data_IF_792607211133
#
_entry.id   IF_792607211133
#
_cell.length_a   1.000
_cell.length_b   1.000
_cell.length_c   1.000
_cell.angle_alpha   90.00
_cell.angle_beta   90.00
_cell.angle_gamma   90.00
#
_symmetry.space_group_name_H-M   'P 1'
#
loop_
_entity.id
_entity.type
_entity.pdbx_description
1 polymer ?
#
# COMPACT_ATOMS: atom_id res chain seq x y z
N UNK A 1 14.96 -3.62 41.53
CA UNK A 1 14.26 -3.06 40.77
C UNK A 1 14.14 -4.02 39.26
N UNK A 2 13.98 -4.69 39.19
CA UNK A 2 14.72 -5.57 37.92
C UNK A 2 13.43 -4.60 36.74
N UNK A 3 13.58 -4.22 35.96
CA UNK A 3 13.61 -3.06 34.66
C UNK A 3 12.22 -4.66 33.83
N UNK A 4 10.84 -4.72 34.09
CA UNK A 4 10.09 -5.28 33.27
C UNK A 4 10.49 -5.12 31.76
N UNK A 5 11.37 -5.67 30.94
CA UNK A 5 11.88 -5.44 30.12
C UNK A 5 10.28 -6.15 28.96
N UNK A 6 9.79 -4.74 28.40
CA UNK A 6 8.82 -4.81 27.68
C UNK A 6 8.67 -6.04 26.37
N UNK A 7 7.91 -6.82 27.15
CA UNK A 7 7.75 -7.93 25.82
C UNK A 7 6.97 -7.52 24.72
N UNK A 8 7.57 -8.03 23.73
CA UNK A 8 7.27 -7.35 22.34
C UNK A 8 6.06 -8.54 22.16
N UNK A 9 5.15 -7.56 21.66
CA UNK A 9 3.84 -7.72 21.07
C UNK A 9 3.41 -8.86 20.28
N UNK A 10 2.93 -9.50 19.81
CA UNK A 10 2.55 -10.99 19.30
C UNK A 10 1.01 -10.78 19.13
N UNK A 11 0.82 -11.10 17.04
CA UNK A 11 0.13 -11.73 17.08
C UNK A 11 -0.66 -13.22 17.96
N UNK A 12 -2.23 -13.25 17.73
CA UNK A 12 -2.38 -14.28 18.10
C UNK A 12 -1.87 -15.61 17.78
N UNK A 13 -1.84 -15.47 16.51
CA UNK A 13 -1.61 -16.48 15.41
C UNK A 13 -1.68 -16.31 13.62
N UNK A 14 -1.06 -16.88 12.51
CA UNK A 14 -1.12 -16.96 11.61
C UNK A 14 -1.86 -15.96 11.03
N UNK A 15 -3.37 -16.68 11.30
CA UNK A 15 -4.53 -15.60 10.71
C UNK A 15 -4.79 -14.46 10.91
N UNK A 16 -4.10 -13.89 12.46
CA UNK A 16 -3.69 -12.19 12.75
C UNK A 16 -2.75 -11.85 11.84
N UNK A 17 -1.79 -12.37 12.00
CA UNK A 17 -0.57 -12.07 11.01
C UNK A 17 -1.03 -11.35 9.20
N UNK A 18 -1.35 -13.16 8.63
CA UNK A 18 -1.79 -12.63 7.69
C UNK A 18 -2.75 -12.01 7.23
N UNK A 19 -3.54 -11.77 7.87
CA UNK A 19 -5.10 -10.58 7.77
C UNK A 19 -4.06 -8.81 7.74
N UNK A 20 -3.83 -8.94 8.74
CA UNK A 20 -2.56 -7.35 9.17
C UNK A 20 -1.96 -7.58 8.24
N UNK A 21 -1.09 -8.30 7.78
CA UNK A 21 -0.05 -7.74 6.49
C UNK A 21 -0.53 -7.95 5.20
N UNK A 22 -1.83 -8.51 4.85
CA UNK A 22 -2.82 -8.21 3.85
C UNK A 22 -3.34 -6.86 3.61
N UNK A 23 -3.96 -6.49 4.87
CA UNK A 23 -5.03 -5.33 4.93
C UNK A 23 -3.82 -4.50 4.97
N UNK A 24 -2.37 -4.16 5.37
CA UNK A 24 -1.49 -3.61 4.98
C UNK A 24 -1.26 -3.34 3.47
N UNK A 25 -1.46 -4.43 2.76
CA UNK A 25 -1.28 -4.65 1.39
C UNK A 25 -2.27 -4.10 0.93
N UNK A 26 -3.23 -4.71 0.66
CA UNK A 26 -4.40 -3.84 0.48
C UNK A 26 -5.07 -2.52 0.70
N UNK A 27 -4.38 -1.80 -0.12
CA UNK A 27 -4.73 -0.22 -0.03
C UNK A 27 -5.17 0.73 -1.36
N UNK A 28 -5.05 2.10 -1.29
CA UNK A 28 -5.67 2.76 -2.54
C UNK A 28 -4.38 2.31 -3.58
N UNK A 29 -3.35 1.91 -3.56
CA UNK A 29 -2.81 1.38 -4.87
C UNK A 29 -3.46 -0.07 -5.44
N UNK A 30 -4.03 -0.81 -5.23
CA UNK A 30 -4.89 -2.39 -5.83
C UNK A 30 -5.84 -1.43 -6.33
N UNK A 31 -6.68 -0.29 -5.49
CA UNK A 31 -7.93 0.21 -6.19
C UNK A 31 -8.32 1.26 -7.19
N UNK A 32 -7.07 2.33 -7.35
CA UNK A 32 -6.95 2.91 -8.11
C UNK A 32 -5.75 3.24 -9.04
N UNK A 33 -4.36 2.64 -8.76
CA UNK A 33 -3.16 2.94 -9.30
C UNK A 33 -3.36 1.55 -10.02
N UNK A 34 -3.49 0.61 -9.57
CA UNK A 34 -3.21 -0.90 -10.56
C UNK A 34 -4.31 -0.61 -11.68
N UNK A 35 -5.93 -0.13 -11.56
CA UNK A 35 -6.64 -0.98 -12.77
C UNK A 35 -6.40 0.55 -13.61
N UNK A 36 -5.29 1.45 -13.35
CA UNK A 36 -5.41 2.58 -14.38
C UNK A 36 -3.80 1.96 -14.90
N UNK A 37 -2.95 1.49 -14.18
CA UNK A 37 -1.62 0.63 -14.93
C UNK A 37 -1.56 0.00 -16.31
N UNK A 38 -2.85 -1.15 -15.35
CA UNK A 38 -3.53 -2.21 -16.28
C UNK A 38 -3.62 -2.05 -17.59
N UNK A 39 -5.00 -1.05 -17.65
CA UNK A 39 -5.97 -0.06 -18.74
C UNK A 39 -5.12 0.88 -19.91
N UNK A 40 -3.65 1.67 -19.10
CA UNK A 40 -2.41 2.43 -20.25
C UNK A 40 -1.38 1.28 -20.63
N UNK A 41 -1.35 0.48 -19.48
CA UNK A 41 -0.04 -0.80 -20.02
C UNK A 41 -0.44 -1.95 -20.32
N UNK A 42 -1.39 -2.27 -21.59
CA UNK A 42 -1.79 -3.35 -22.32
C UNK A 42 -2.74 -4.22 -21.51
N UNK A 43 -3.23 -4.24 -20.38
CA UNK A 43 -4.58 -5.22 -20.00
C UNK A 43 -3.80 -6.16 -19.45
N UNK A 44 -4.36 -7.37 -20.39
CA UNK A 44 -3.97 -8.74 -19.32
C UNK A 44 -2.44 -8.89 -19.50
N UNK A 45 -1.88 -8.06 -20.33
CA UNK A 45 -0.01 -8.43 -20.56
C UNK A 45 0.27 -7.90 -19.06
N UNK A 46 0.06 -6.93 -18.96
CA UNK A 46 0.66 -6.26 -17.83
C UNK A 46 -0.05 -7.00 -16.40
N UNK A 47 -0.95 -7.26 -16.36
CA UNK A 47 -1.83 -8.66 -15.36
C UNK A 47 -0.81 -9.47 -15.43
N UNK A 48 -0.65 -10.49 -16.45
CA UNK A 48 0.54 -11.73 -16.52
C UNK A 48 1.82 -10.73 -15.99
N UNK A 49 2.79 -10.23 -16.32
CA UNK A 49 4.26 -9.87 -16.01
C UNK A 49 3.39 -8.78 -14.41
N UNK A 50 3.01 -8.54 -13.67
CA UNK A 50 2.00 -8.25 -12.46
C UNK A 50 2.62 -9.36 -11.51
N UNK A 51 1.62 -10.56 -11.76
CA UNK A 51 1.26 -11.69 -11.43
C UNK A 51 2.90 -12.36 -11.35
N UNK A 52 4.05 -12.41 -12.33
CA UNK A 52 4.70 -13.18 -12.41
C UNK A 52 5.96 -12.44 -11.30
N UNK A 53 6.32 -10.91 -11.13
CA UNK A 53 6.64 -10.45 -10.68
C UNK A 53 6.50 -10.61 -8.98
N UNK A 54 5.09 -10.58 -8.81
CA UNK A 54 4.60 -10.95 -7.21
C UNK A 54 4.91 -12.18 -6.71
N UNK A 55 4.81 -13.10 -7.59
CA UNK A 55 5.61 -14.61 -7.05
C UNK A 55 7.22 -14.47 -7.19
N UNK A 56 7.67 -14.03 -7.57
CA UNK A 56 9.34 -13.52 -7.61
C UNK A 56 9.58 -12.42 -6.64
N UNK A 57 9.74 -11.60 -7.12
CA UNK A 57 10.25 -10.12 -6.40
C UNK A 57 9.52 -9.91 -5.21
N UNK A 58 7.98 -10.10 -5.19
CA UNK A 58 7.49 -9.26 -4.31
C UNK A 58 7.55 -10.59 -2.92
N UNK A 59 7.64 -11.89 -3.43
CA UNK A 59 7.16 -13.49 -2.82
C UNK A 59 9.04 -12.82 -1.65
N UNK A 60 10.01 -12.48 -2.77
CA UNK A 60 11.34 -12.82 -2.31
C UNK A 60 11.42 -11.61 -1.12
N UNK A 61 11.36 -9.92 -1.29
CA UNK A 61 11.11 -9.08 -0.28
C UNK A 61 10.00 -9.19 0.73
N UNK A 62 8.39 -9.92 0.44
CA UNK A 62 8.36 -10.29 1.67
C UNK A 62 8.62 -11.42 3.20
N UNK A 63 9.16 -12.33 2.20
CA UNK A 63 9.87 -13.21 2.79
C UNK A 63 11.18 -12.86 4.00
N UNK A 64 11.92 -11.81 3.19
CA UNK A 64 13.56 -11.01 3.78
C UNK A 64 13.18 -10.33 4.77
N UNK A 65 12.02 -9.46 4.88
CA UNK A 65 11.43 -8.24 5.58
C UNK A 65 11.01 -9.29 7.01
N UNK A 66 9.86 -10.32 6.81
CA UNK A 66 9.13 -10.72 7.54
C UNK A 66 10.44 -11.91 8.64
N UNK A 67 11.43 -12.92 7.83
CA UNK A 67 12.38 -12.98 8.34
C UNK A 67 13.26 -12.09 9.45
N UNK A 68 13.23 -10.71 8.89
CA UNK A 68 14.44 -10.06 9.54
C UNK A 68 13.63 -9.73 10.84
N UNK A 69 12.50 -9.20 10.72
CA UNK A 69 11.42 -9.00 11.76
C UNK A 69 11.34 -9.70 12.36
N UNK A 70 11.17 -11.20 12.38
CA UNK A 70 10.91 -12.28 13.60
C UNK A 70 12.42 -12.73 14.23
N UNK A 71 13.22 -12.72 13.79
CA UNK A 71 14.54 -13.17 13.75
C UNK A 71 15.28 -12.08 15.03
N UNK A 72 14.75 -10.79 14.45
CA UNK A 72 15.86 -9.85 15.99
C UNK A 72 14.33 -8.90 16.35
N UNK A 73 12.84 -9.69 16.46
CA UNK A 73 12.23 -9.33 17.59
C UNK A 73 12.08 -7.70 17.24
N UNK A 74 12.87 -6.85 16.39
CA UNK A 74 12.73 -5.19 16.59
C UNK A 74 12.08 -4.77 15.30
N UNK A 75 11.72 -3.46 15.61
CA UNK A 75 11.42 -2.45 14.19
C UNK A 75 12.02 -2.07 13.36
N UNK A 76 11.92 -2.21 12.60
CA UNK A 76 13.13 -1.58 11.13
C UNK A 76 14.59 -1.43 11.73
N UNK A 77 14.68 -0.29 12.62
CA UNK A 77 16.11 0.70 12.81
C UNK A 77 16.95 -0.61 13.76
N UNK A 78 15.99 -1.01 14.86
CA UNK A 78 16.41 -2.13 15.78
C UNK A 78 16.80 -3.55 15.18
N UNK A 79 16.19 -3.75 13.72
CA UNK A 79 16.34 -5.17 13.47
C UNK A 79 17.77 -4.89 12.13
N UNK A 80 18.11 -3.38 11.48
CA UNK A 80 19.55 -3.32 11.33
C UNK A 80 20.27 -3.66 12.19
N UNK A 81 19.92 -2.54 13.44
CA UNK A 81 21.41 -2.43 13.98
C UNK A 81 21.42 -3.65 14.94
N UNK A 82 20.93 -5.15 15.03
CA UNK A 82 20.89 -6.07 15.63
C UNK A 82 22.03 -6.89 15.06
N UNK A 83 22.98 -6.32 14.34
CA UNK A 83 23.95 -7.24 13.27
C UNK A 83 25.49 -6.05 13.54
N UNK A 84 25.18 -5.18 14.03
CA UNK A 84 26.37 -4.78 14.92
C UNK A 84 27.31 -4.10 13.46
N UNK A 85 28.53 -4.03 14.23
CA UNK A 85 29.45 -3.57 13.06
C UNK A 85 29.75 -4.25 11.46
N UNK A 86 29.23 -5.30 11.21
CA UNK A 86 28.49 -6.36 10.63
C UNK A 86 27.74 -5.57 9.32
N UNK A 87 26.83 -4.44 9.88
CA UNK A 87 26.04 -3.97 9.11
C UNK A 87 26.68 -2.77 8.64
N UNK A 88 27.71 -2.17 9.13
CA UNK A 88 28.38 -1.10 8.45
C UNK A 88 27.21 0.45 8.21
N UNK A 89 27.85 1.12 7.20
CA UNK A 89 26.67 1.76 6.20
C UNK A 89 25.39 1.46 5.84
N UNK A 90 25.10 0.50 5.59
CA UNK A 90 24.23 -0.96 5.35
C UNK A 90 22.97 -0.59 6.57
N UNK A 91 23.24 -0.52 7.79
CA UNK A 91 22.43 0.24 9.28
C UNK A 91 21.51 1.46 9.03
N UNK A 92 21.79 2.43 7.94
CA UNK A 92 21.24 3.29 7.62
C UNK A 92 19.63 2.98 6.59
N UNK A 93 19.50 1.80 6.34
CA UNK A 93 18.77 1.01 5.27
C UNK A 93 17.75 0.87 6.42
N UNK A 94 17.73 0.88 8.01
CA UNK A 94 16.58 0.46 8.75
C UNK A 94 15.92 2.12 8.88
N UNK A 95 17.08 3.04 9.14
CA UNK A 95 16.26 4.49 9.14
C UNK A 95 15.62 4.41 8.50
N UNK A 96 15.81 4.57 6.45
CA UNK A 96 14.96 4.80 5.56
C UNK A 96 14.08 3.98 5.51
N UNK A 97 13.96 2.72 6.05
CA UNK A 97 12.32 1.82 6.28
C UNK A 97 11.59 2.61 7.19
N UNK A 98 12.39 3.27 8.52
CA UNK A 98 11.49 3.61 9.37
C UNK A 98 10.84 5.11 9.21
N UNK A 99 11.92 5.99 8.50
CA UNK A 99 11.07 7.15 7.88
C UNK A 99 10.19 7.46 6.73
N UNK A 100 10.11 6.27 5.87
CA UNK A 100 9.19 6.33 5.20
C UNK A 100 7.85 6.12 5.64
N UNK A 101 7.32 5.44 6.28
CA UNK A 101 5.77 5.53 7.11
C UNK A 101 5.43 6.91 7.85
N UNK A 102 6.56 7.11 8.50
CA UNK A 102 6.09 8.50 9.12
C UNK A 102 5.88 9.71 8.14
N UNK A 103 6.63 9.45 7.03
CA UNK A 103 6.23 10.79 5.49
C UNK A 103 5.06 10.12 5.02
N UNK A 104 4.94 8.75 4.66
CA UNK A 104 3.40 8.59 3.99
C UNK A 104 2.28 8.45 4.76
N UNK A 105 2.13 8.45 6.58
CA UNK A 105 0.89 8.22 6.88
C UNK A 105 0.29 9.61 6.26
N UNK A 106 1.04 10.73 6.95
CA UNK A 106 0.35 12.31 6.87
C UNK A 106 -0.41 12.65 5.51
N UNK A 107 -0.29 12.54 4.39
CA UNK A 107 -0.88 12.60 3.64
C UNK A 107 -1.42 11.32 2.77
N UNK A 108 -1.40 10.26 3.34
CA UNK A 108 -1.97 9.05 2.80
C UNK A 108 -3.84 8.99 3.85
N UNK A 109 -3.60 9.90 4.64
CA UNK A 109 -4.45 10.03 5.73
C UNK A 109 -5.59 11.59 5.16
N UNK A 110 -4.86 12.10 4.65
CA UNK A 110 -5.31 13.25 3.56
C UNK A 110 -6.45 12.71 2.84
N UNK A 111 -6.40 11.50 1.72
CA UNK A 111 -6.46 11.03 0.70
C UNK A 111 -8.08 9.94 1.48
N UNK A 112 -7.51 9.56 2.62
CA UNK A 112 -8.74 8.55 3.46
C UNK A 112 -9.70 9.56 3.55
N UNK A 113 -9.36 11.04 4.01
CA UNK A 113 -10.53 11.80 4.52
C UNK A 113 -11.09 11.97 3.37
N UNK A 114 -10.98 12.20 2.50
CA UNK A 114 -11.19 12.40 0.85
C UNK A 114 -12.15 11.33 0.74
N UNK A 115 -12.14 9.98 0.85
CA UNK A 115 -13.19 8.80 0.84
C UNK A 115 -13.92 8.95 1.95
N UNK A 116 -14.45 9.49 2.85
CA UNK A 116 -15.02 10.02 4.18
C UNK A 116 -16.06 10.86 3.51
N UNK A 117 -15.46 11.34 3.07
CA UNK A 117 -16.82 12.69 2.51
C UNK A 117 -17.10 12.48 1.35
N UNK A 118 -16.63 11.45 0.24
CA UNK A 118 -17.39 10.75 -0.77
C UNK A 118 -18.18 9.99 -0.05
N UNK A 119 -18.27 9.18 0.85
CA UNK A 119 -19.35 8.08 1.42
C UNK A 119 -20.28 8.75 2.16
N UNK A 120 -19.64 9.89 2.67
CA UNK A 120 -20.90 10.31 3.61
C UNK A 120 -21.83 11.38 2.41
N UNK A 121 -21.43 11.92 1.00
CA UNK A 121 -22.23 12.78 0.42
C UNK A 121 -23.00 11.61 -0.40
N UNK A 122 -22.56 10.15 -0.78
CA UNK A 122 -23.45 9.03 -1.18
C UNK A 122 -24.59 8.17 -0.01
N UNK A 123 -24.63 7.93 1.33
CA UNK A 123 -25.57 8.29 1.94
C UNK A 123 -26.53 8.76 1.71
N UNK A 124 -26.50 10.50 1.96
CA UNK A 124 -27.10 11.44 1.44
C UNK A 124 -28.10 11.40 0.44
N UNK A 125 -27.85 10.72 -0.72
CA UNK A 125 -27.94 10.46 -1.74
C UNK A 125 -27.70 11.53 -3.11
N UNK A 126 -26.70 12.08 -3.02
CA UNK A 126 -26.00 13.43 -3.61
C UNK A 126 -24.91 12.95 -4.22
N UNK A 127 -25.47 11.27 -4.99
CA UNK A 127 -24.20 10.88 -6.03
C UNK A 127 -24.41 11.13 -7.16
N UNK A 128 -25.11 12.44 -7.56
CA UNK A 128 -25.24 12.76 -9.17
C UNK A 128 -24.48 14.53 -9.10
N UNK A 129 -24.55 14.56 -7.70
CA UNK A 129 -23.49 15.68 -7.13
C UNK A 129 -21.84 15.82 -7.30
N UNK A 130 -21.78 14.48 -6.52
CA UNK A 130 -20.48 14.02 -6.76
C UNK A 130 -19.84 13.77 -8.33
N UNK A 131 -20.86 13.36 -9.24
CA UNK A 131 -19.90 13.28 -10.84
C UNK A 131 -20.12 14.63 -11.65
N UNK A 132 -20.43 16.01 -10.89
CA UNK A 132 -20.71 17.06 -11.53
C UNK A 132 -19.57 17.71 -11.75
N UNK A 133 -18.52 18.16 -12.98
CA UNK A 133 -17.65 18.67 -13.40
C UNK A 133 -17.13 19.76 -12.30
N UNK A 134 -15.79 19.74 -11.80
CA UNK A 134 -14.92 20.39 -10.85
C UNK A 134 -15.41 20.21 -9.33
N UNK A 135 -16.26 19.51 -8.92
CA UNK A 135 -17.16 18.71 -7.89
C UNK A 135 -15.73 18.27 -6.74
N UNK A 136 -15.02 18.21 -7.13
CA UNK A 136 -13.36 17.09 -6.84
C UNK A 136 -12.54 18.57 -6.22
N UNK A 137 -12.28 19.20 -7.28
CA UNK A 137 -11.09 20.42 -7.30
C UNK A 137 -12.11 21.80 -6.85
N UNK A 138 -13.31 21.63 -6.53
CA UNK A 138 -14.13 22.66 -5.18
C UNK A 138 -13.27 21.91 -3.89
N UNK A 139 -13.73 20.72 -3.96
CA UNK A 139 -13.63 19.96 -2.22
C UNK A 139 -12.08 20.11 -1.59
N UNK A 140 -11.23 19.87 -2.70
CA UNK A 140 -9.96 19.76 -1.95
C UNK A 140 -9.02 21.52 -1.74
N UNK A 141 -10.13 22.14 -2.68
CA UNK A 141 -9.58 23.81 -2.58
C UNK A 141 -10.33 24.41 -1.41
N UNK A 142 -10.92 23.76 -0.68
CA UNK A 142 -12.13 23.62 0.68
C UNK A 142 -11.00 23.29 1.90
N UNK A 143 -10.38 24.25 2.25
CA UNK A 143 -9.13 23.79 3.43
C UNK A 143 -9.74 23.46 4.87
N UNK A 144 -10.71 24.00 4.97
CA UNK A 144 -11.71 23.49 6.04
C UNK A 144 -12.50 22.12 6.11
N UNK A 145 -13.60 22.17 4.85
CA UNK A 145 -13.66 20.73 4.45
C UNK A 145 -13.03 19.52 4.63
N UNK A 146 -11.66 19.79 4.02
CA UNK A 146 -10.41 18.74 3.84
C UNK A 146 -10.34 18.28 5.10
N UNK A 147 -9.71 19.77 5.97
CA UNK A 147 -8.92 19.07 7.14
C UNK A 147 -10.03 19.04 8.47
N UNK A 148 -11.38 19.01 8.30
CA UNK A 148 -12.43 17.95 9.31
C UNK A 148 -12.24 16.43 8.53
N UNK A 149 -12.36 15.86 7.14
CA UNK A 149 -12.12 15.10 6.79
C UNK A 149 -11.19 13.64 7.47
N UNK A 150 -10.06 14.73 7.23
CA UNK A 150 -8.59 14.46 7.46
C UNK A 150 -8.85 14.30 8.85
N UNK A 151 -8.87 15.17 9.74
CA UNK A 151 -8.82 14.73 10.80
C UNK A 151 -9.59 13.78 11.82
N UNK A 152 -10.60 13.43 11.16
CA UNK A 152 -11.79 12.46 11.77
C UNK A 152 -11.31 10.70 11.14
N UNK A 153 -10.64 10.81 9.64
CA UNK A 153 -9.31 9.99 9.55
C UNK A 153 -8.19 8.96 10.57
N UNK A 154 -7.34 10.57 10.69
CA UNK A 154 -6.41 10.11 11.37
C UNK A 154 -6.91 9.67 13.25
N UNK A 155 -7.83 10.55 13.48
CA UNK A 155 -8.33 10.30 14.78
C UNK A 155 -9.00 8.58 15.04
N UNK A 156 -9.19 8.17 13.99
CA UNK A 156 -9.94 6.84 13.62
C UNK A 156 -9.14 6.11 13.48
N UNK A 157 -7.64 6.56 12.79
CA UNK A 157 -6.11 5.19 12.65
C UNK A 157 -5.60 5.64 14.09
N UNK A 158 -5.74 6.62 14.97
CA UNK A 158 -4.52 6.36 15.69
C UNK A 158 -5.48 6.22 17.22
N UNK A 159 -6.62 6.03 17.45
CA UNK A 159 -7.49 4.95 17.89
C UNK A 159 -7.58 3.84 18.18
N UNK A 160 -7.41 3.11 16.74
CA UNK A 160 -6.80 1.80 16.86
C UNK A 160 -5.57 1.34 16.96
N UNK A 161 -4.56 2.04 16.41
CA UNK A 161 -3.23 2.02 16.97
C UNK A 161 -3.09 2.42 18.35
N UNK A 162 -3.78 2.67 19.30
CA UNK A 162 -4.28 3.05 20.73
C UNK A 162 -4.27 1.81 21.52
N UNK A 163 -5.64 0.93 20.97
CA UNK A 163 -5.42 -0.18 21.64
C UNK A 163 -4.71 -1.35 20.65
N UNK A 164 -3.56 -1.01 20.43
CA UNK A 164 -2.45 -2.15 20.34
C UNK A 164 -2.41 -2.97 19.72
N UNK A 165 -1.40 -4.14 19.23
CA UNK A 165 -1.76 -4.87 17.86
C UNK A 165 -2.31 -5.93 18.08
N UNK A 166 -2.93 -6.47 19.44
CA UNK A 166 -3.71 -7.33 18.91
C UNK A 166 -5.21 -7.39 19.35
N UNK A 167 -5.70 -6.17 20.13
CA UNK A 167 -7.13 -5.54 20.40
C UNK A 167 -7.50 -4.35 19.22
N UNK A 168 -6.55 -3.56 18.74
CA UNK A 168 -6.57 -3.02 18.00
C UNK A 168 -6.75 -3.67 16.25
N UNK A 169 -4.92 -3.82 16.09
CA UNK A 169 -4.70 -3.91 14.71
C UNK A 169 -5.27 -5.03 13.83
N UNK A 170 -4.97 -6.39 15.01
CA UNK A 170 -5.52 -7.95 14.63
C UNK A 170 -6.54 -7.31 14.65
N UNK A 171 -7.82 -7.25 15.65
CA UNK A 171 -9.09 -7.13 15.67
C UNK A 171 -9.69 -6.59 13.95
N UNK A 172 -9.30 -5.23 14.00
CA UNK A 172 -9.68 -4.86 13.37
C UNK A 172 -9.96 -5.21 11.58
N UNK A 173 -8.61 -5.66 11.11
CA UNK A 173 -8.17 -6.35 10.42
C UNK A 173 -8.96 -7.88 10.33
N UNK A 174 -8.85 -8.54 11.22
CA UNK A 174 -10.09 -9.36 11.25
C UNK A 174 -11.26 -9.14 10.72
N UNK A 175 -11.55 -7.94 11.29
CA UNK A 175 -13.18 -7.67 10.70
C UNK A 175 -13.12 -7.29 9.15
N UNK A 176 -12.35 -6.27 9.19
CA UNK A 176 -12.76 -5.24 7.79
C UNK A 176 -12.13 -6.05 6.24
N UNK A 177 -11.18 -7.12 6.70
CA UNK A 177 -10.71 -7.69 5.39
C UNK A 177 -11.28 -8.78 4.96
N UNK A 178 -12.59 -9.72 5.47
CA UNK A 178 -13.20 -10.28 4.61
C UNK A 178 -14.28 -9.59 4.08
N UNK A 179 -14.87 -8.84 5.07
CA UNK A 179 -15.83 -7.36 4.51
C UNK A 179 -15.37 -7.07 3.28
N UNK A 180 -14.02 -6.00 2.91
CA UNK A 180 -13.66 -5.89 1.80
C UNK A 180 -13.53 -6.94 0.69
N UNK A 181 -13.41 -7.84 1.08
CA UNK A 181 -13.55 -9.15 -0.28
C UNK A 181 -14.98 -9.24 -0.87
N UNK A 182 -15.93 -9.17 0.08
CA UNK A 182 -17.25 -9.48 -0.06
C UNK A 182 -17.72 -8.62 -0.99
N UNK A 183 -17.36 -7.01 -0.49
CA UNK A 183 -17.59 -5.91 -1.08
C UNK A 183 -17.14 -6.22 -2.66
N UNK A 184 -15.92 -6.40 -2.79
CA UNK A 184 -14.55 -6.31 -3.76
C UNK A 184 -15.91 -7.21 -4.97
N UNK A 185 -15.97 -8.63 -4.43
CA UNK A 185 -16.98 -9.93 -5.32
C UNK A 185 -18.35 -8.85 -6.18
N UNK A 186 -18.91 -8.29 -4.78
CA UNK A 186 -20.56 -8.05 -5.62
C UNK A 186 -20.62 -6.42 -6.37
N UNK A 187 -19.19 -5.99 -6.48
CA UNK A 187 -19.26 -5.05 -7.15
C UNK A 187 -18.57 -5.14 -8.52
N UNK A 188 -17.45 -6.29 -8.56
CA UNK A 188 -16.72 -6.62 -9.87
C UNK A 188 -18.02 -7.22 -10.44
N UNK A 189 -18.70 -8.47 -10.00
CA UNK A 189 -20.21 -9.17 -10.73
C UNK A 189 -21.14 -7.59 -11.03
N UNK A 190 -21.55 -7.11 -10.63
CA UNK A 190 -22.22 -5.63 -10.82
C UNK A 190 -21.51 -5.17 -12.12
N UNK A 191 -20.17 -4.95 -11.89
CA UNK A 191 -19.25 -4.10 -13.25
C UNK A 191 -19.36 -4.67 -14.34
N UNK A 192 -19.26 -6.30 -14.30
CA UNK A 192 -18.63 -7.18 -15.70
C UNK A 192 -20.26 -7.19 -16.14
N UNK A 193 -21.56 -7.19 -15.39
CA UNK A 193 -22.70 -7.11 -15.87
C UNK A 193 -23.29 -6.56 -16.79
N UNK A 194 -22.67 -5.39 -16.80
CA UNK A 194 -23.38 -3.94 -17.69
C UNK A 194 -22.71 -4.46 -18.98
N UNK A 195 -23.84 -3.76 -20.02
CA UNK A 195 -23.98 -3.45 -21.08
C UNK A 195 -22.75 -3.10 -21.72
N UNK A 196 -21.93 -3.59 -22.67
CA UNK A 196 -20.46 -3.36 -22.89
C UNK A 196 -19.39 -3.56 -22.45
N UNK A 197 -19.13 -3.67 -20.86
CA UNK A 197 -18.43 -4.36 -19.57
C UNK A 197 -17.38 -5.40 -20.35
N UNK A 198 -18.05 -6.51 -21.17
CA UNK A 198 -17.15 -7.55 -22.00
C UNK A 198 -15.97 -7.61 -22.12
N UNK A 199 -15.91 -6.23 -23.40
CA UNK A 199 -14.85 -5.29 -24.12
C UNK A 199 -13.86 -5.26 -22.95
N UNK A 200 -14.26 -4.92 -21.94
CA UNK A 200 -12.91 -4.12 -20.70
C UNK A 200 -12.51 -5.84 -20.05
N UNK A 201 -13.56 -6.61 -19.86
CA UNK A 201 -13.07 -8.24 -19.14
C UNK A 201 -11.68 -8.89 -19.59
N UNK A 202 -12.62 -8.77 -21.34
CA UNK A 202 -11.22 -9.23 -22.49
C UNK A 202 -9.96 -8.49 -22.21
N UNK A 203 -10.10 -7.22 -22.55
CA UNK A 203 -8.83 -6.88 -22.63
C UNK A 203 -8.17 -6.51 -21.30
N UNK A 204 -8.47 -6.22 -19.81
CA UNK A 204 -7.87 -7.11 -18.97
C UNK A 204 -7.35 -8.19 -18.19
N UNK A 205 -8.16 -9.03 -18.84
CA UNK A 205 -7.96 -10.68 -18.60
C UNK A 205 -6.97 -11.78 -19.48
N UNK A 206 -7.10 -11.51 -20.59
CA UNK A 206 -6.78 -11.68 -21.58
C UNK A 206 -5.39 -11.17 -22.42
N UNK A 207 -4.18 -11.69 -22.34
CA UNK A 207 -2.90 -11.31 -22.60
C UNK A 207 -2.89 -11.01 -24.21
N UNK A 208 -2.55 -9.90 -24.32
CA UNK A 208 -2.50 -9.70 -25.79
C UNK A 208 -0.93 -9.20 -25.96
N UNK A 209 -0.14 -10.09 -26.52
CA UNK A 209 1.30 -9.67 -26.75
C UNK A 209 1.58 -8.41 -27.69
N UNK A 210 0.56 -8.15 -28.83
CA UNK A 210 0.78 -7.10 -29.36
C UNK A 210 0.80 -5.41 -28.69
N UNK A 211 0.27 -5.59 -26.93
CA UNK A 211 -0.15 -4.39 -26.39
C UNK A 211 1.35 -4.22 -25.12
N UNK A 212 2.09 -5.70 -25.62
CA UNK A 212 3.53 -5.14 -24.83
C UNK A 212 4.28 -4.19 -25.45
N UNK A 213 5.01 -3.61 -24.17
CA UNK A 213 6.01 -2.74 -24.25
C UNK A 213 7.07 -2.49 -23.12
N UNK A 214 8.46 -1.95 -22.96
CA UNK A 214 9.27 -2.14 -21.97
C UNK A 214 8.34 -1.38 -20.60
N UNK A 215 7.77 -0.48 -21.05
CA UNK A 215 6.67 0.31 -20.11
C UNK A 215 6.50 -0.26 -19.21
N UNK A 216 5.26 -1.33 -19.65
CA UNK A 216 4.57 -2.21 -19.01
C UNK A 216 5.26 -3.26 -17.85
N UNK A 217 6.56 -3.41 -18.59
CA UNK A 217 7.42 -3.77 -17.21
C UNK A 217 7.94 -2.85 -16.55
N UNK A 218 7.77 -2.28 -16.57
CA UNK A 218 8.81 -1.21 -15.68
C UNK A 218 7.67 -0.79 -14.50
N UNK A 219 6.12 -0.17 -15.29
CA UNK A 219 5.22 0.32 -14.49
C UNK A 219 4.77 -1.21 -13.27
N UNK A 220 4.19 -2.57 -14.31
CA UNK A 220 3.95 -3.48 -13.54
C UNK A 220 5.02 -3.82 -11.60
N UNK A 221 6.44 -3.04 -12.24
CA UNK A 221 7.33 -3.56 -11.54
C UNK A 221 7.24 -2.26 -10.10
N UNK A 222 6.65 -1.12 -10.42
CA UNK A 222 6.57 -0.31 -9.50
C UNK A 222 5.38 -0.21 -8.88
N UNK A 223 4.18 -0.71 -9.59
CA UNK A 223 2.90 -1.24 -8.95
C UNK A 223 2.78 -2.16 -8.08
N UNK A 224 3.64 -3.70 -8.48
CA UNK A 224 3.79 -4.57 -7.95
C UNK A 224 4.70 -3.88 -6.02
N UNK A 225 5.60 -3.13 -6.08
CA UNK A 225 6.74 -2.74 -5.42
C UNK A 225 5.70 -2.00 -4.39
N UNK A 226 4.71 -1.05 -5.07
CA UNK A 226 3.86 -0.27 -3.53
C UNK A 226 2.79 -0.94 -3.49
N UNK A 227 2.04 -2.09 -4.11
CA UNK A 227 1.07 -2.67 -3.70
C UNK A 227 1.58 -4.09 -2.65
N UNK A 228 2.33 -4.49 -2.34
CA UNK A 228 2.74 -5.32 -1.42
C UNK A 228 3.56 -4.82 0.00
N UNK A 229 3.18 -3.31 -0.29
CA UNK A 229 3.98 -2.74 1.01
C UNK A 229 5.09 -3.06 1.36
N UNK A 230 6.18 -3.18 0.25
CA UNK A 230 7.83 -3.67 0.38
C UNK A 230 8.96 -1.90 0.69
N UNK A 231 9.62 -2.41 1.74
CA UNK A 231 10.44 -1.53 1.95
C UNK A 231 9.75 -0.26 2.55
N UNK A 232 8.05 -0.70 3.62
CA UNK A 232 7.93 0.73 4.15
C UNK A 232 8.21 0.27 5.59
N UNK A 233 9.03 -1.24 5.99
CA UNK A 233 9.65 -1.02 7.55
C UNK A 233 8.08 -1.48 7.66
N UNK A 234 6.92 -1.64 7.26
CA UNK A 234 5.78 -2.56 7.66
C UNK A 234 6.31 -4.04 7.85
N UNK A 235 6.21 -5.00 7.05
CA UNK A 235 7.24 -6.39 6.93
C UNK A 235 7.30 -6.49 7.79
N UNK A 236 8.83 -6.11 8.25
CA UNK A 236 9.91 -5.83 9.35
C UNK A 236 9.08 -5.87 10.84
N UNK A 237 8.43 -4.86 10.70
CA UNK A 237 7.48 -4.90 12.47
C UNK A 237 6.37 -5.73 12.45
N UNK A 238 5.55 -6.12 11.52
CA UNK A 238 4.62 -7.27 11.80
C UNK A 238 5.49 -8.46 11.93
N UNK A 239 6.79 -8.78 11.21
CA UNK A 239 7.53 -9.56 10.83
C UNK A 239 8.15 -10.06 12.51
N UNK A 240 7.96 -8.89 13.55
CA UNK A 240 8.57 -8.68 14.95
C UNK A 240 7.60 -9.72 15.61
N UNK A 241 6.48 -9.24 15.06
CA UNK A 241 5.09 -9.79 15.76
C UNK A 241 4.54 -11.44 16.03
N UNK A 242 5.51 -12.05 14.87
CA UNK A 242 5.51 -13.04 14.01
C UNK A 242 5.48 -14.05 15.57
N UNK A 243 5.28 -14.97 15.52
CA UNK A 243 5.62 -16.06 16.58
C UNK A 243 6.26 -17.41 16.17
N UNK A 244 7.49 -17.75 16.70
CA UNK A 244 8.72 -18.35 15.78
C UNK A 244 7.96 -19.96 14.82
N UNK A 245 7.06 -20.37 15.29
CA UNK A 245 6.17 -21.81 15.30
C UNK A 245 5.24 -21.36 14.17
N UNK A 246 5.36 -20.11 13.51
CA UNK A 246 4.33 -19.46 12.44
C UNK A 246 5.17 -19.36 11.47
N UNK A 247 4.82 -20.00 9.85
CA UNK A 247 4.98 -20.50 8.98
C UNK A 247 5.62 -19.31 8.03
N UNK A 248 7.01 -18.68 7.75
CA UNK A 248 6.78 -17.51 7.10
C UNK A 248 6.28 -17.39 5.50
N UNK A 249 6.80 -18.81 4.68
CA UNK A 249 6.38 -19.34 3.48
C UNK A 249 4.67 -19.21 2.99
N UNK A 250 4.21 -19.98 4.03
CA UNK A 250 2.92 -19.89 3.98
C UNK A 250 2.05 -18.61 4.14
N UNK A 251 2.31 -18.27 4.96
CA UNK A 251 1.81 -16.48 5.74
C UNK A 251 2.34 -15.72 4.11
N UNK A 252 3.29 -15.49 3.64
CA UNK A 252 3.66 -14.76 2.34
C UNK A 252 2.90 -15.01 1.53
N UNK A 253 2.89 -16.34 1.09
CA UNK A 253 1.60 -16.85 -0.05
C UNK A 253 0.61 -16.21 0.51
N UNK A 254 -0.53 -16.32 1.13
CA UNK A 254 -1.60 -15.94 1.88
C UNK A 254 -1.74 -14.76 1.33
N UNK A 255 -0.37 -13.86 1.91
CA UNK A 255 -0.39 -12.13 1.73
C UNK A 255 -0.37 -12.08 0.32
N UNK A 256 0.55 -12.76 -0.82
CA UNK A 256 0.66 -12.68 -2.20
C UNK A 256 -0.98 -12.93 -2.86
N UNK A 257 -1.20 -13.84 -2.59
CA UNK A 257 -2.74 -14.54 -3.01
C UNK A 257 -4.17 -13.33 -2.90
N UNK A 258 -3.91 -12.68 -2.01
CA UNK A 258 -4.79 -11.59 -0.89
C UNK A 258 -4.38 -10.53 -1.73
N UNK A 259 -3.49 -9.97 -2.41
CA UNK A 259 -3.04 -9.13 -2.64
C UNK A 259 -3.21 -8.68 -4.01
N UNK A 260 -3.06 -9.65 -4.82
CA UNK A 260 -3.00 -10.13 -6.51
C UNK A 260 -4.49 -10.16 -6.34
N UNK A 261 -5.69 -10.87 -5.77
CA UNK A 261 -6.36 -11.37 -5.56
C UNK A 261 -7.64 -10.05 -5.83
N UNK A 262 -7.38 -9.39 -4.74
CA UNK A 262 -8.28 -7.37 -4.88
C UNK A 262 -7.85 -7.26 -5.94
N UNK A 263 -6.29 -6.91 -6.54
CA UNK A 263 -5.99 -6.09 -7.28
C UNK A 263 -6.44 -6.20 -8.85
N UNK A 264 -6.80 -8.02 -9.08
CA UNK A 264 -7.79 -8.26 -9.83
C UNK A 264 -8.93 -8.20 -9.68
N UNK A 265 -9.75 -8.02 -8.88
CA UNK A 265 -10.59 -7.37 -8.81
C UNK A 265 -11.40 -6.18 -8.61
N UNK A 266 -10.35 -5.36 -8.10
CA UNK A 266 -10.09 -3.91 -8.53
C UNK A 266 -10.21 -3.89 -10.08
N UNK A 267 -9.54 -3.97 -10.97
CA UNK A 267 -9.13 -4.48 -12.42
C UNK A 267 -10.70 -4.59 -12.79
N UNK A 268 -11.64 -5.81 -11.93
CA UNK A 268 -12.68 -6.06 -12.67
C UNK A 268 -13.72 -5.10 -12.21
N UNK A 269 -13.45 -4.11 -11.32
CA UNK A 269 -14.72 -3.50 -10.91
C UNK A 269 -14.45 -2.20 -11.39
N UNK A 270 -13.68 -2.06 -12.21
CA UNK A 270 -13.39 -0.67 -12.62
C UNK A 270 -13.16 -0.26 -14.08
N UNK A 271 -11.98 -1.27 -14.62
CA UNK A 271 -12.06 -0.84 -16.36
C UNK A 271 -13.26 -1.70 -17.22
N UNK A 272 -13.73 -2.80 -16.41
CA UNK A 272 -15.15 -3.10 -17.24
C UNK A 272 -16.05 -1.70 -17.04
N UNK A 273 -16.41 -1.46 -16.40
CA UNK A 273 -17.15 -0.19 -15.71
C UNK A 273 -17.12 1.01 -16.81
N UNK A 274 -15.67 1.39 -16.45
CA UNK A 274 -15.57 2.60 -17.78
C UNK A 274 -15.39 2.10 -18.94
N UNK A 275 -15.23 1.35 -19.63
CA UNK A 275 -15.14 0.72 -20.56
C UNK A 275 -16.59 0.77 -21.17
N UNK A 276 -17.80 0.22 -20.47
CA UNK A 276 -19.27 0.17 -20.37
C UNK A 276 -19.62 1.57 -20.70
N UNK A 277 -18.71 2.45 -19.89
CA UNK A 277 -19.43 4.14 -19.86
C UNK A 277 -18.69 4.67 -21.40
N UNK A 278 -17.40 4.64 -21.55
CA UNK A 278 -16.54 5.02 -22.40
C UNK A 278 -17.09 4.49 -23.89
N UNK A 279 -17.62 3.02 -24.26
CA UNK A 279 -17.86 3.17 -25.21
C UNK A 279 -16.47 2.00 -25.54
N UNK A 280 -15.11 1.97 -25.11
CA UNK A 280 -14.23 1.00 -25.16
C UNK A 280 -13.02 1.46 -24.92
N UNK A 281 -13.01 3.20 -25.05
CA UNK A 281 -11.68 3.68 -24.55
C UNK A 281 -10.91 3.60 -23.38
N UNK A 282 -9.94 3.04 -23.85
CA UNK A 282 -9.20 2.88 -21.89
C UNK A 282 -8.31 3.80 -21.72
N UNK A 283 -8.28 5.15 -22.70
CA UNK A 283 -7.66 6.55 -22.59
C UNK A 283 -9.13 7.00 -21.58
N UNK A 284 -9.76 6.55 -21.22
CA UNK A 284 -10.34 7.76 -20.16
C UNK A 284 -10.72 7.00 -18.57
N UNK A 285 -9.58 6.23 -18.44
CA UNK A 285 -9.15 6.05 -17.37
C UNK A 285 -7.89 7.00 -17.04
N UNK A 286 -8.43 8.03 -16.14
CA UNK A 286 -7.72 9.40 -15.39
C UNK A 286 -6.57 8.46 -14.12
N UNK A 287 -5.20 9.04 -13.96
CA UNK A 287 -4.25 8.71 -13.18
C UNK A 287 -4.52 8.92 -12.04
N UNK A 288 -4.11 8.32 -11.05
CA UNK A 288 -4.38 8.88 -9.62
C UNK A 288 -5.44 8.85 -8.93
N UNK A 289 -5.49 10.25 -7.66
CA UNK A 289 -6.93 10.53 -7.66
C UNK A 289 -8.06 10.80 -8.14
N UNK A 290 -7.89 11.18 -9.92
CA UNK A 290 -8.79 11.73 -10.19
C UNK A 290 -9.74 10.49 -11.08
N UNK A 291 -9.48 9.33 -11.22
CA UNK A 291 -9.79 7.93 -11.05
C UNK A 291 -11.09 7.80 -10.26
N UNK A 292 -10.65 7.72 -9.22
CA UNK A 292 -11.41 7.37 -7.69
C UNK A 292 -12.54 8.48 -7.83
N UNK A 293 -12.13 9.87 -7.82
CA UNK A 293 -13.02 10.44 -7.25
C UNK A 293 -13.59 11.75 -8.01
N UNK A 294 -13.52 11.45 -9.24
CA UNK A 294 -14.51 12.30 -10.83
C UNK A 294 -14.36 11.22 -11.81
N UNK A 295 -13.89 9.85 -11.94
CA UNK A 295 -14.49 9.04 -13.02
C UNK A 295 -15.21 8.35 -12.51
N UNK A 296 -15.00 7.44 -11.96
CA UNK A 296 -15.50 6.48 -10.80
C UNK A 296 -17.20 7.27 -10.55
N UNK A 297 -17.66 8.48 -9.82
CA UNK A 297 -18.93 9.07 -9.67
C UNK A 297 -19.62 9.25 -10.64
N UNK A 298 -18.38 9.79 -12.02
CA UNK A 298 -19.46 9.76 -13.48
C UNK A 298 -20.08 8.63 -13.73
N UNK A 299 -19.03 7.64 -14.07
CA UNK A 299 -19.68 5.81 -14.28
C UNK A 299 -21.11 5.54 -13.43
N UNK A 300 -20.67 5.46 -12.25
CA UNK A 300 -22.33 5.15 -11.32
C UNK A 300 -23.62 6.40 -11.52
N UNK A 301 -22.95 7.66 -11.51
CA UNK A 301 -24.22 8.27 -12.00
C UNK A 301 -25.08 7.76 -13.65
N UNK A 302 -24.22 7.04 -14.37
CA UNK A 302 -25.01 6.74 -15.31
C UNK A 302 -25.16 5.43 -15.31
N UNK A 303 -25.33 4.29 -14.33
CA UNK A 303 -25.22 3.29 -14.09
C UNK A 303 -26.50 2.89 -12.98
N UNK A 304 -27.83 1.90 -13.23
CA UNK A 304 -28.31 1.73 -12.44
C UNK A 304 -28.23 1.47 -11.34
N UNK A 305 -28.93 1.81 -9.89
CA UNK A 305 -28.21 1.51 -8.50
C UNK A 305 -26.86 2.04 -8.24
N UNK A 306 -26.28 2.97 -8.88
CA UNK A 306 -25.05 3.81 -8.87
C UNK A 306 -24.71 4.35 -7.37
N UNK A 307 -26.06 5.24 -6.85
CA UNK A 307 -25.62 5.52 -5.22
C UNK A 307 -25.46 4.03 -4.35
N UNK A 308 -26.29 3.27 -4.24
CA UNK A 308 -25.65 2.13 -3.94
C UNK A 308 -24.35 1.80 -4.19
N UNK A 309 -24.10 1.47 -5.49
CA UNK A 309 -22.75 1.53 -5.64
C UNK A 309 -21.51 1.83 -5.54
N UNK A 310 -21.88 2.65 -4.96
CA UNK A 310 -21.31 3.98 -4.74
C UNK A 310 -21.11 4.27 -3.19
N UNK A 311 -21.84 3.91 -2.48
CA UNK A 311 -21.75 3.33 -1.13
C UNK A 311 -21.47 2.05 -0.90
N UNK A 312 -21.32 1.35 -1.35
CA UNK A 312 -20.48 0.22 -1.50
C UNK A 312 -19.09 0.28 -1.59
N UNK A 313 -18.61 0.90 -2.76
CA UNK A 313 -17.54 1.49 -3.44
C UNK A 313 -16.57 2.13 -2.50
N UNK A 314 -17.42 3.23 -1.63
CA UNK A 314 -16.58 3.83 -0.81
C UNK A 314 -16.35 3.28 0.70
N UNK A 315 -16.97 2.26 0.71
CA UNK A 315 -17.00 1.79 2.25
C UNK A 315 -15.81 0.42 1.75
N UNK A 316 -15.73 0.00 1.02
CA UNK A 316 -14.31 -0.79 0.69
C UNK A 316 -13.39 -0.11 0.22
N UNK A 317 -13.33 0.95 -0.36
CA UNK A 317 -12.08 2.35 -0.39
C UNK A 317 -11.92 2.21 1.08
N UNK A 318 -12.46 2.82 2.13
CA UNK A 318 -12.22 3.09 3.32
C UNK A 318 -11.77 2.21 3.77
N UNK A 319 -12.50 0.90 4.16
CA UNK A 319 -11.49 -0.28 4.90
C UNK A 319 -9.94 -0.38 4.20
N UNK A 320 -10.16 -0.34 2.63
CA UNK A 320 -8.83 -0.54 2.29
C UNK A 320 -7.86 0.39 3.01
N UNK A 321 -8.02 1.77 2.99
CA UNK A 321 -7.35 3.40 3.28
C UNK A 321 -7.63 2.84 5.08
N UNK A 322 -8.16 2.51 5.81
CA UNK A 322 -7.79 2.51 7.31
C UNK A 322 -7.05 1.41 7.38
N UNK A 323 -7.07 -0.14 6.79
CA UNK A 323 -6.05 -1.21 7.07
C UNK A 323 -4.67 -0.66 6.76
N UNK A 324 -4.43 0.00 5.76
CA UNK A 324 -3.11 0.42 5.23
C UNK A 324 -2.64 1.60 5.75
N UNK A 325 -3.18 2.38 6.56
CA UNK A 325 -3.24 3.63 7.49
C UNK A 325 -2.74 3.50 8.74
N UNK A 326 -3.36 2.13 9.36
CA UNK A 326 -3.06 1.64 10.64
C UNK A 326 -1.61 0.49 10.16
N UNK A 327 -0.99 -0.16 9.70
CA UNK A 327 -0.47 -0.67 9.45
C UNK A 327 1.16 0.40 9.36
N UNK A 328 0.96 1.18 8.67
CA UNK A 328 2.04 2.45 8.27
C UNK A 328 2.31 2.80 9.93
N UNK A 329 1.01 3.32 10.04
CA UNK A 329 1.55 4.17 11.57
C UNK A 329 1.98 3.51 12.71
N UNK A 330 1.77 1.75 12.60
CA UNK A 330 1.62 1.00 13.86
C UNK A 330 3.62 1.06 13.17
N UNK A 331 4.16 0.95 12.21
CA UNK A 331 5.42 0.83 11.87
C UNK A 331 6.27 1.77 11.90
N UNK A 332 5.63 3.43 12.59
CA UNK A 332 6.30 4.31 13.00
C UNK A 332 6.50 3.96 13.81
N UNK A 333 5.07 4.09 15.05
CA UNK A 333 5.45 4.08 16.18
C UNK A 333 6.05 3.16 17.09
N UNK A 334 6.38 1.69 16.79
CA UNK A 334 6.88 0.68 16.71
C UNK A 334 8.41 1.06 16.65
N UNK A 335 8.69 1.99 15.65
CA UNK A 335 9.93 2.24 16.03
C UNK A 335 10.57 3.87 16.95
N UNK A 336 9.80 4.49 17.54
CA UNK A 336 9.89 5.08 18.69
C UNK A 336 9.57 3.93 19.72
N UNK A 337 8.86 2.94 20.41
CA UNK A 337 8.93 2.29 20.80
C UNK A 337 10.17 1.91 21.22
N UNK A 338 10.85 1.15 20.60
CA UNK A 338 12.09 0.15 20.64
C UNK A 338 13.22 1.32 20.40
N UNK A 339 13.08 2.67 19.61
CA UNK A 339 14.92 3.29 19.90
C UNK A 339 14.72 3.92 21.20
N UNK A 340 13.18 4.48 21.66
CA UNK A 340 13.16 5.54 22.71
C UNK A 340 13.19 4.68 24.19
N UNK A 341 12.94 3.40 23.71
CA UNK A 341 12.00 2.89 24.97
C UNK A 341 10.54 3.69 25.29
N UNK A 342 10.04 3.92 24.90
CA UNK A 342 9.00 4.86 24.89
C UNK A 342 7.47 3.75 25.64
N UNK A 343 6.80 4.00 26.27
CA UNK A 343 5.24 3.46 26.50
C UNK A 343 4.75 3.78 25.25
N UNK A 344 4.01 3.18 24.62
CA UNK A 344 3.43 3.47 23.37
C UNK A 344 2.26 4.45 23.53
N UNK A 345 1.81 4.74 24.37
CA UNK A 345 1.36 6.02 24.73
C UNK A 345 1.67 7.12 23.79
N UNK A 346 2.95 7.85 24.21
CA UNK A 346 3.53 8.33 23.74
C UNK A 346 4.11 8.42 22.59
N UNK A 347 4.66 7.41 21.94
CA UNK A 347 4.80 7.44 20.59
C UNK A 347 3.47 7.49 19.62
N UNK A 348 2.62 6.64 19.92
CA UNK A 348 1.06 7.08 19.80
C UNK A 348 0.90 8.67 19.46
N UNK A 349 0.96 9.60 20.69
CA UNK A 349 0.59 11.06 20.44
C UNK A 349 1.83 11.61 19.52
N UNK A 350 2.82 11.22 19.84
CA UNK A 350 4.02 11.85 18.39
C UNK A 350 3.86 11.89 17.16
N UNK A 351 3.30 10.74 17.17
CA UNK A 351 3.03 10.39 15.55
C UNK A 351 1.59 11.04 15.09
N UNK A 352 0.93 10.96 16.19
CA UNK A 352 0.04 11.74 15.66
C UNK A 352 -0.39 13.21 15.31
N UNK A 353 0.65 13.83 16.25
CA UNK A 353 1.28 15.43 16.04
C UNK A 353 2.38 15.54 14.36
N UNK A 354 2.69 14.46 14.67
CA UNK A 354 3.44 14.60 13.04
C UNK A 354 2.54 14.35 11.83
N UNK A 355 1.57 13.67 12.15
CA UNK A 355 0.65 12.92 11.22
C UNK A 355 -0.28 14.32 10.81
N UNK A 356 -0.90 15.25 11.99
CA UNK A 356 -1.38 15.88 12.00
C UNK A 356 -0.88 17.50 10.96
N UNK A 357 0.77 17.17 11.39
CA UNK A 357 1.15 19.08 10.94
C UNK A 357 1.85 18.52 10.02
N UNK A 358 2.15 17.64 9.07
CA UNK A 358 2.36 16.98 7.64
C UNK A 358 1.35 17.25 6.89
N UNK A 359 -0.15 16.45 7.42
CA UNK A 359 -1.13 15.92 6.75
C UNK A 359 -2.06 17.77 6.77
N UNK A 360 -1.87 18.50 7.05
CA UNK A 360 -2.28 19.52 7.05
C UNK A 360 -1.82 20.47 6.14
N UNK A 361 -0.86 20.14 5.98
CA UNK A 361 0.29 21.22 5.09
C UNK A 361 -0.02 20.72 3.43
N UNK A 362 -0.23 19.19 3.15
CA UNK A 362 -1.06 17.88 2.14
C UNK A 362 -2.40 19.01 1.99
N UNK A 363 -3.29 19.08 2.83
CA UNK A 363 -4.51 19.18 3.11
C UNK A 363 -4.68 20.78 2.49
N UNK A 364 -3.82 21.57 2.78
CA UNK A 364 -3.83 22.97 2.00
C UNK A 364 -2.93 23.20 0.92
N UNK A 365 -2.30 22.71 0.93
CA UNK A 365 -1.45 22.11 -1.17
C UNK A 365 -2.52 22.24 -2.01
N UNK A 366 -3.80 21.86 -1.93
CA UNK A 366 -4.73 22.45 -3.33
C UNK A 366 -5.45 23.42 -2.92
N UNK A 367 -5.12 24.32 -2.09
CA UNK A 367 -6.49 25.83 -1.82
C UNK A 367 -5.34 26.58 -0.82
N UNK A 368 -5.28 26.83 0.33
CA UNK A 368 -4.81 28.56 0.45
C UNK A 368 -3.01 28.41 0.73
N UNK A 369 -2.42 27.24 0.72
CA UNK A 369 -1.43 27.22 -0.18
C UNK A 369 -0.43 26.00 -1.06
N UNK A 370 -1.50 26.59 -1.98
CA UNK A 370 -1.47 25.97 -3.71
C UNK A 370 -0.35 26.86 -4.04
N UNK A 371 -0.45 27.66 -3.96
CA UNK A 371 1.27 28.96 -4.57
C UNK A 371 2.42 28.24 -3.86
N UNK A 372 2.22 27.59 -2.95
CA UNK A 372 3.68 26.90 -2.18
C UNK A 372 4.01 25.79 -3.31
N UNK A 373 5.01 25.79 -3.96
CA UNK A 373 5.28 24.38 -5.17
C UNK A 373 6.69 23.90 -4.31
N UNK A 374 6.94 22.56 -4.47
CA UNK A 374 8.28 21.57 -4.53
C UNK A 374 8.94 21.49 -5.20
N UNK A 375 9.92 21.56 -6.09
CA UNK A 375 10.34 20.87 -7.36
C UNK A 375 9.02 20.86 -8.04
N UNK A 376 8.32 22.48 -8.31
CA UNK A 376 7.24 22.38 -9.56
C UNK A 376 5.51 20.91 -8.84
N UNK A 377 6.09 20.77 -7.84
CA UNK A 377 4.71 19.49 -6.81
C UNK A 377 4.25 20.22 -5.90
N UNK A 378 2.91 20.01 -5.60
CA UNK A 378 2.12 20.33 -4.42
C UNK A 378 2.84 19.41 -3.08
N UNK A 379 2.25 19.83 -1.62
CA UNK A 379 3.08 18.97 -0.90
C UNK A 379 2.49 17.54 -0.71
N UNK A 380 1.51 16.91 -1.37
CA UNK A 380 0.76 16.19 -0.79
C UNK A 380 1.73 15.15 -2.45
N UNK A 381 1.71 15.53 -3.68
CA UNK A 381 2.73 15.08 -4.67
C UNK A 381 4.16 14.69 -4.35
N UNK A 382 4.79 15.82 -3.53
CA UNK A 382 5.82 15.61 -2.88
C UNK A 382 6.40 15.21 -2.07
N UNK A 383 5.38 14.46 -1.24
CA UNK A 383 6.14 13.68 -0.06
C UNK A 383 5.51 11.82 -1.18
N UNK A 384 4.50 11.65 -1.93
CA UNK A 384 4.08 10.72 -2.77
C UNK A 384 5.27 10.45 -3.30
N UNK A 385 5.99 11.53 -4.13
CA UNK A 385 7.33 11.22 -4.87
C UNK A 385 8.72 10.88 -4.01
N UNK A 386 8.58 11.66 -2.93
CA UNK A 386 10.17 11.38 -2.63
C UNK A 386 9.93 10.03 -1.69
N UNK A 387 8.96 9.43 -1.10
CA UNK A 387 8.81 8.39 -0.58
C UNK A 387 9.03 7.06 -1.30
N UNK A 388 7.40 7.29 -2.27
CA UNK A 388 7.18 6.23 -3.09
C UNK A 388 8.37 6.14 -4.51
N UNK A 389 8.71 7.30 -4.88
CA UNK A 389 9.91 7.16 -6.22
C UNK A 389 11.07 7.10 -5.92
N UNK A 390 11.28 7.76 -4.88
CA UNK A 390 12.90 8.17 -4.18
C UNK A 390 12.76 7.46 -3.01
N UNK A 391 12.79 7.49 -2.04
CA UNK A 391 12.93 6.49 -0.65
C UNK A 391 12.79 5.12 -0.83
N UNK A 392 11.80 4.41 -0.69
CA UNK A 392 11.20 2.97 -1.31
C UNK A 392 12.13 1.95 -2.42
N UNK A 393 12.54 2.81 -3.42
CA UNK A 393 13.77 1.94 -3.93
C UNK A 393 15.00 1.96 -3.32
N UNK A 394 15.28 2.71 -3.07
CA UNK A 394 16.44 2.86 -2.25
C UNK A 394 16.81 1.79 -0.80
N UNK A 395 15.63 1.81 0.03
CA UNK A 395 15.29 1.14 1.00
C UNK A 395 15.14 -0.54 0.81
N UNK A 396 14.70 -0.80 -0.79
CA UNK A 396 14.82 -2.26 -0.85
C UNK A 396 15.89 -2.36 -1.68
N UNK A 397 16.40 -1.79 -2.16
CA UNK A 397 17.98 -2.17 -2.61
C UNK A 397 19.02 -2.53 -1.38
N UNK A 398 18.93 -1.55 -0.54
CA UNK A 398 19.70 -1.99 0.66
C UNK A 398 18.90 -2.55 1.93
N UNK A 399 17.72 -3.23 1.67
CA UNK A 399 17.25 -4.14 2.42
C UNK A 399 17.81 -5.60 1.84
N UNK A 400 17.84 -5.46 0.28
CA UNK A 400 18.54 -6.90 -0.33
C UNK A 400 19.38 -7.19 -0.41
N UNK A 401 20.37 -5.91 -0.51
CA UNK A 401 21.71 -5.92 -0.39
C UNK A 401 22.17 -6.39 1.22
N UNK A 402 21.39 -5.78 2.13
CA UNK A 402 21.56 -6.17 3.71
C UNK A 402 21.70 -7.47 3.93
N UNK A 403 20.43 -8.16 3.74
CA UNK A 403 19.93 -9.48 4.01
C UNK A 403 20.88 -10.87 3.23
N UNK A 404 21.08 -10.38 1.73
CA UNK A 404 22.10 -11.22 1.15
C UNK A 404 24.00 -11.26 1.91
N UNK A 405 23.79 -10.02 2.26
CA UNK A 405 25.75 -9.78 2.18
C UNK A 405 25.54 -9.92 4.29
N UNK A 406 25.26 -9.13 4.42
CA UNK A 406 25.12 -9.12 6.03
C UNK A 406 24.20 -10.52 6.96
N UNK A 407 23.20 -10.60 6.62
CA UNK A 407 22.47 -11.48 7.41
C UNK A 407 23.08 -12.76 7.37
N UNK A 408 23.15 -13.23 5.79
CA UNK A 408 23.45 -14.51 5.03
C UNK A 408 22.14 -15.32 4.52
N UNK A 409 22.10 -15.95 3.38
CA UNK A 409 20.83 -16.82 3.13
C UNK A 409 20.83 -17.87 4.38
N UNK A 410 22.10 -18.39 4.76
CA UNK A 410 22.19 -19.47 5.81
C UNK A 410 21.04 -19.34 6.82
N UNK A 411 21.17 -18.22 7.49
CA UNK A 411 20.28 -17.61 8.60
C UNK A 411 19.27 -17.27 8.12
N UNK A 412 18.49 -16.87 7.30
CA UNK A 412 17.51 -16.78 6.41
C UNK A 412 16.38 -18.11 6.42
N UNK A 413 17.44 -19.00 5.67
CA UNK A 413 16.97 -20.84 6.23
C UNK A 413 16.39 -20.95 7.39
N UNK A 414 17.53 -21.12 8.29
CA UNK A 414 17.31 -20.90 9.69
C UNK A 414 15.96 -20.83 10.05
N UNK A 415 15.87 -19.45 9.86
CA UNK A 415 14.61 -18.63 10.53
C UNK A 415 13.46 -19.30 10.42
N UNK A 416 13.21 -19.50 8.69
CA UNK A 416 12.25 -20.24 8.11
C UNK A 416 12.00 -21.40 8.46
N UNK A 417 12.72 -22.31 8.90
CA UNK A 417 12.74 -23.58 9.51
C UNK A 417 12.12 -23.69 10.53
N UNK A 418 12.22 -22.65 11.41
CA UNK A 418 11.48 -22.89 12.72
C UNK A 418 10.09 -22.79 12.84
N UNK A 419 9.09 -22.64 11.83
CA UNK A 419 8.13 -22.52 11.76
C UNK A 419 7.13 -23.84 10.03
N UNK A 420 8.53 -24.61 9.35
CA UNK A 420 8.55 -25.23 8.52
C UNK A 420 9.62 -26.49 8.51
N UNK A 421 9.30 -27.25 7.19
CA UNK A 421 10.49 -28.72 7.03
C UNK A 421 11.20 -28.17 6.31
N UNK A 422 10.97 -27.38 5.14
CA UNK A 422 12.15 -26.82 4.55
C UNK A 422 11.56 -25.23 3.88
N UNK A 423 12.48 -24.83 3.75
CA UNK A 423 12.51 -23.79 2.44
C UNK A 423 12.36 -23.84 1.18
N UNK A 424 11.21 -23.89 0.71
CA UNK A 424 10.54 -24.52 -0.36
C UNK A 424 11.08 -23.83 -1.76
N UNK A 425 10.90 -22.33 -1.51
CA UNK A 425 10.98 -21.68 -3.27
C UNK A 425 12.50 -21.03 -2.98
N UNK A 426 13.53 -21.49 -2.12
CA UNK A 426 15.09 -20.92 -1.61
C UNK A 426 15.86 -20.84 -3.31
N UNK A 427 15.85 -21.62 -3.98
CA UNK A 427 16.02 -21.45 -5.45
C UNK A 427 15.87 -19.76 -6.02
N UNK A 428 14.29 -19.47 -6.36
CA UNK A 428 14.06 -18.25 -6.24
C UNK A 428 14.52 -17.26 -5.79
N UNK A 429 14.45 -17.54 -4.19
CA UNK A 429 14.64 -16.23 -3.14
C UNK A 429 15.81 -15.92 -3.20
N UNK A 430 17.28 -16.67 -3.45
CA UNK A 430 18.45 -16.84 -3.81
C UNK A 430 18.72 -15.82 -5.16
N UNK A 431 18.50 -16.29 -5.88
CA UNK A 431 18.27 -15.64 -7.56
C UNK A 431 18.10 -14.00 -6.92
N UNK A 432 17.01 -14.03 -6.54
CA UNK A 432 16.43 -12.47 -6.56
C UNK A 432 16.64 -11.59 -5.54
N UNK A 433 17.09 -11.87 -4.45
CA UNK A 433 17.67 -11.69 -3.08
C UNK A 433 18.89 -11.48 -3.50
N UNK A 434 19.78 -11.88 -4.37
CA UNK A 434 21.06 -11.28 -4.33
C UNK A 434 21.14 -10.59 -5.76
N UNK A 435 20.59 -10.45 -6.74
CA UNK A 435 20.77 -10.34 -8.18
C UNK A 435 20.17 -9.29 -8.36
N UNK A 436 18.79 -9.92 -8.66
CA UNK A 436 17.25 -9.59 -9.68
C UNK A 436 16.57 -8.10 -8.41
N UNK A 437 16.56 -8.49 -7.53
CA UNK A 437 15.84 -7.54 -6.28
C UNK A 437 16.73 -5.84 -6.17
N UNK A 438 18.52 -5.63 -6.11
CA UNK A 438 18.81 -4.95 -6.40
C UNK A 438 18.71 -3.58 -7.90
N UNK A 439 19.31 -4.81 -8.86
CA UNK A 439 18.71 -4.14 -9.81
C UNK A 439 16.83 -3.52 -10.41
N UNK A 440 15.97 -4.41 -9.99
CA UNK A 440 14.57 -3.94 -9.92
C UNK A 440 14.57 -2.62 -9.29
N UNK A 441 15.21 -2.96 -8.00
CA UNK A 441 15.21 -1.52 -7.32
C UNK A 441 15.63 -0.23 -8.00
N UNK A 442 16.88 -0.30 -8.29
CA UNK A 442 17.48 0.86 -9.16
C UNK A 442 16.44 0.85 -10.94
N UNK A 443 16.39 0.42 -11.59
CA UNK A 443 15.26 0.45 -12.26
C UNK A 443 14.14 1.19 -11.73
N UNK A 444 13.52 0.90 -11.22
CA UNK A 444 12.57 1.76 -10.48
C UNK A 444 12.56 2.76 -9.91
N UNK A 445 13.89 3.54 -9.66
CA UNK A 445 14.50 4.60 -9.32
C UNK A 445 14.80 5.70 -10.26
N UNK A 446 15.43 4.81 -10.84
CA UNK A 446 15.94 5.44 -12.37
C UNK A 446 14.76 6.25 -13.18
N UNK A 447 13.74 5.24 -13.07
CA UNK A 447 12.52 5.41 -14.26
C UNK A 447 11.08 6.60 -13.29
N UNK A 448 11.50 6.08 -12.75
CA UNK A 448 10.53 7.05 -11.63
C UNK A 448 10.92 8.59 -11.07
N UNK A 449 11.92 8.62 -11.30
CA UNK A 449 13.05 9.98 -11.47
C UNK A 449 12.90 11.00 -12.77
N UNK A 450 13.27 9.72 -13.85
CA UNK A 450 13.36 10.47 -14.79
C UNK A 450 11.92 10.86 -15.29
N UNK A 451 10.58 9.99 -15.02
CA UNK A 451 9.73 10.15 -15.17
C UNK A 451 9.14 11.96 -14.44
N UNK A 452 9.61 11.98 -13.22
CA UNK A 452 9.36 13.12 -12.07
C UNK A 452 9.79 14.17 -12.89
N UNK A 453 11.13 14.62 -13.74
CA UNK A 453 11.31 15.59 -14.55
C UNK A 453 11.33 15.92 -16.03
N UNK A 454 9.99 15.17 -16.16
CA UNK A 454 9.68 14.71 -17.69
C UNK A 454 10.42 14.14 -18.55
N UNK A 455 11.63 13.61 -17.97
CA UNK A 455 12.29 12.73 -18.92
C UNK A 455 11.90 11.76 -20.28
N UNK A 456 11.05 10.75 -19.24
CA UNK A 456 10.16 9.85 -20.13
C UNK A 456 8.64 9.97 -19.32
N UNK A 457 7.74 9.73 -20.18
CA UNK A 457 6.25 9.81 -19.43
C UNK A 457 6.07 7.92 -19.10
N UNK A 458 5.51 8.47 -17.87
CA UNK A 458 4.43 7.16 -17.33
C UNK A 458 3.40 6.88 -17.01
#
# INVERSE_FOLDING_TARGET
METQKNKRSTFSGKIGFVLSAAGASVGLGNIWRFPYLAAKYGGGIFLLIYILLALTFGYTMIVAESALGRMTRKSPVGAFKAFGKKAGWLSFGGWINAIIPVLIVPYYSVIGGWVIKYLIEYVKGNGTKLAADGYFSEFISNGASTEICFVIFCMFTLSIIYAGVRNGIERVSKFMMPILVVLSVIIAIYSVTRPGAMAGVKYFLVPNLKNFSWMTVVAAMGQMFYSLSIAMGILITFGSYMKKDSSIEDSTRNVEVFDTAIAIMAGLMIIPAVFAFSGGDPDTLQAGPALMFITIPKVFANMGFGTVVGILFFLLVLFAAVTSSIALTESAVSTFEDEIGWSRRKPTAVIGIIMIALGTLSCLGYGPLAFVEIIGMQFLDFFDFLTNSVMMPIAAMMTSIFVSKVVGIDRIEEEIRHGEAAFRRKKIFVVMIKYLCPIFAMIILASSVANAFGWISM
#
